data_IF_827185873633
#
_entry.id   IF_827185873633
#
_cell.length_a   1.000
_cell.length_b   1.000
_cell.length_c   1.000
_cell.angle_alpha   90.00
_cell.angle_beta   90.00
_cell.angle_gamma   90.00
#
_symmetry.space_group_name_H-M   'P 1'
#
loop_
_entity.id
_entity.type
_entity.pdbx_description
1 polymer ?
#
# COMPACT_ATOMS: atom_id res chain seq x y z
N UNK A 1 1.27 -5.21 16.80
CA UNK A 1 2.18 -4.38 15.82
C UNK A 1 1.26 -3.58 14.74
N UNK A 2 1.17 -2.27 14.65
CA UNK A 2 0.12 -1.85 14.00
C UNK A 2 0.75 -1.35 12.18
N UNK A 3 -0.15 -2.15 11.05
CA UNK A 3 0.69 -2.05 9.87
C UNK A 3 -0.20 -1.22 8.57
N UNK A 4 0.79 -0.68 8.34
CA UNK A 4 -0.25 0.21 6.61
C UNK A 4 0.50 -0.47 5.44
N UNK A 5 -0.41 -0.74 4.56
CA UNK A 5 -0.26 -1.35 3.19
C UNK A 5 -0.80 -0.16 2.64
N UNK A 6 0.59 0.11 1.96
CA UNK A 6 0.49 0.79 0.54
C UNK A 6 0.09 0.30 -0.93
N UNK A 7 -0.77 0.42 -1.23
CA UNK A 7 -0.88 -0.45 -2.78
C UNK A 7 -2.02 0.17 -3.69
N UNK A 8 -1.42 -0.35 -5.28
CA UNK A 8 -2.38 -0.31 -6.38
C UNK A 8 -3.37 -1.19 -6.54
N UNK A 9 -2.61 -2.45 -5.79
CA UNK A 9 -3.11 -3.55 -6.51
C UNK A 9 -4.14 -4.93 -4.85
N UNK A 10 -5.10 -4.29 -5.16
CA UNK A 10 -5.72 -4.95 -3.59
C UNK A 10 -7.24 -5.38 -4.25
N UNK A 11 -7.79 -6.42 -3.61
CA UNK A 11 -9.30 -7.40 -3.84
C UNK A 11 -10.09 -5.93 -4.03
N UNK A 12 -11.47 -5.85 -4.98
CA UNK A 12 -11.71 -6.42 -5.66
C UNK A 12 -10.98 -6.93 -7.04
N UNK A 13 -10.12 -6.33 -7.24
CA UNK A 13 -9.42 -6.53 -8.07
C UNK A 13 -8.66 -7.35 -8.49
N UNK A 14 -8.39 -8.66 -9.58
CA UNK A 14 -8.15 -9.99 -9.63
C UNK A 14 -6.83 -9.43 -10.61
N UNK A 15 -5.92 -10.31 -9.99
CA UNK A 15 -4.36 -10.99 -10.39
C UNK A 15 -3.93 -11.44 -9.47
N UNK A 16 -2.60 -11.85 -9.85
CA UNK A 16 -1.16 -12.31 -8.63
C UNK A 16 -0.88 -11.73 -7.16
N UNK A 17 -0.88 -10.25 -8.02
CA UNK A 17 -0.26 -9.37 -6.56
C UNK A 17 -1.28 -9.13 -5.67
N UNK A 18 -2.42 -9.07 -6.31
CA UNK A 18 -3.94 -8.98 -5.18
C UNK A 18 -3.69 -9.68 -4.40
N UNK A 19 -3.81 -11.59 -5.02
CA UNK A 19 -4.22 -12.50 -4.69
C UNK A 19 -3.06 -12.33 -3.35
N UNK A 20 -1.81 -12.38 -3.87
CA UNK A 20 -0.66 -12.40 -2.71
C UNK A 20 -0.89 -11.52 -1.66
N UNK A 21 -1.37 -10.28 -1.64
CA UNK A 21 -0.92 -9.09 -1.09
C UNK A 21 -2.48 -9.58 0.08
N UNK A 22 -4.07 -10.45 -0.67
CA UNK A 22 -4.90 -10.22 -0.02
C UNK A 22 -4.92 -11.77 1.11
N UNK A 23 -3.99 -12.35 0.67
CA UNK A 23 -3.79 -13.88 1.20
C UNK A 23 -3.06 -13.48 2.93
N UNK A 24 -2.13 -12.77 2.59
CA UNK A 24 -0.77 -12.13 3.37
C UNK A 24 -1.79 -11.59 4.65
N UNK A 25 -2.65 -10.33 4.28
CA UNK A 25 -3.24 -9.24 4.98
C UNK A 25 -4.45 -9.84 5.56
N UNK A 26 -5.18 -11.14 5.75
CA UNK A 26 -6.44 -11.27 5.98
C UNK A 26 -6.12 -12.64 7.14
N UNK A 27 -4.91 -12.94 7.44
CA UNK A 27 -4.23 -13.88 8.28
C UNK A 27 -3.69 -13.26 9.09
N UNK A 28 -3.33 -11.90 9.04
CA UNK A 28 -2.73 -11.04 10.44
C UNK A 28 -3.97 -10.47 11.37
N UNK A 29 -3.80 -9.95 12.46
CA UNK A 29 -4.87 -10.01 13.60
C UNK A 29 -5.21 -8.92 12.75
N UNK A 30 -6.59 -8.24 12.52
CA UNK A 30 -7.40 -7.86 11.83
C UNK A 30 -7.37 -6.33 12.18
N UNK A 31 -7.51 -5.95 13.76
CA UNK A 31 -6.82 -4.93 13.88
C UNK A 31 -5.94 -3.99 13.82
N UNK A 32 -4.65 -4.68 13.56
CA UNK A 32 -3.92 -3.98 13.80
C UNK A 32 -3.30 -3.82 12.03
N UNK A 33 -4.06 -4.42 11.13
CA UNK A 33 -3.90 -3.96 9.86
C UNK A 33 -4.64 -2.60 9.55
N UNK A 34 -4.29 -1.92 8.45
CA UNK A 34 -4.59 -0.82 7.64
C UNK A 34 -4.17 -0.73 6.31
N UNK A 35 -4.84 -0.98 5.48
CA UNK A 35 -4.61 -0.52 3.84
C UNK A 35 -5.12 0.70 2.99
N UNK A 36 -4.18 0.98 2.77
CA UNK A 36 -4.42 2.20 1.65
C UNK A 36 -4.09 1.89 -0.05
N UNK A 37 -4.94 1.68 -0.50
CA UNK A 37 -5.32 1.50 -1.60
C UNK A 37 -6.25 2.23 -3.18
N UNK A 38 -5.51 2.13 -4.47
CA UNK A 38 -6.49 2.58 -5.08
C UNK A 38 -8.12 2.00 -5.25
N UNK A 39 -9.31 2.84 -5.88
CA UNK A 39 -10.77 2.10 -5.54
C UNK A 39 -10.69 1.33 -7.55
N UNK A 40 -11.25 0.35 -6.99
CA UNK A 40 -11.85 -0.80 -8.28
C UNK A 40 -13.41 -0.98 -8.19
N UNK A 41 -13.92 -1.31 -9.22
CA UNK A 41 -15.23 -1.96 -9.71
C UNK A 41 -16.21 -2.78 -8.43
N UNK A 42 -16.66 -2.33 -7.62
CA UNK A 42 -17.81 -3.11 -6.30
C UNK A 42 -16.25 -3.14 -5.19
N UNK A 43 -15.73 -2.04 -5.18
CA UNK A 43 -14.44 -2.23 -3.74
C UNK A 43 -15.55 -1.89 -2.44
N UNK A 44 -16.91 -1.04 -2.62
CA UNK A 44 -17.32 -1.15 -1.37
C UNK A 44 -18.16 -1.91 -0.92
N UNK A 45 -18.96 -2.88 -1.73
CA UNK A 45 -19.23 -4.49 -1.26
C UNK A 45 -18.28 -5.17 -0.81
N UNK A 46 -16.53 -5.10 -1.58
CA UNK A 46 -15.94 -6.03 -1.03
C UNK A 46 -15.39 -5.69 0.31
N UNK A 47 -14.90 -4.05 0.67
CA UNK A 47 -15.13 -3.37 1.85
C UNK A 47 -15.26 -3.95 2.97
N UNK A 48 -16.81 -3.91 2.51
CA UNK A 48 -18.18 -3.86 3.98
C UNK A 48 -17.92 -5.17 4.10
N UNK A 49 -17.20 -6.32 3.53
CA UNK A 49 -17.33 -7.72 4.12
C UNK A 49 -15.79 -8.07 4.83
N UNK A 50 -15.15 -7.23 5.25
CA UNK A 50 -13.83 -6.81 5.64
C UNK A 50 -13.44 -6.82 7.02
N UNK A 51 -12.97 -6.70 7.87
CA UNK A 51 -12.72 -6.48 9.39
C UNK A 51 -11.61 -5.50 9.45
N UNK A 52 -10.72 -5.87 9.07
CA UNK A 52 -9.84 -4.45 8.67
C UNK A 52 -10.00 -3.64 8.19
N UNK A 53 -9.56 -1.87 8.23
CA UNK A 53 -9.28 -1.17 7.95
C UNK A 53 -8.88 -0.66 6.71
N UNK A 54 -9.89 -0.76 5.12
CA UNK A 54 -9.37 -0.61 4.26
C UNK A 54 -9.74 1.35 3.75
N UNK A 55 -8.96 2.05 3.34
CA UNK A 55 -8.85 3.18 2.81
C UNK A 55 -8.88 3.29 1.29
N UNK A 56 -9.62 3.69 0.30
CA UNK A 56 -9.81 3.77 -0.53
C UNK A 56 -9.35 5.24 -1.24
N UNK A 57 -8.55 5.32 -2.20
CA UNK A 57 -7.90 6.60 -2.52
C UNK A 57 -9.39 6.99 -4.15
N UNK A 58 -9.02 8.31 -4.32
CA UNK A 58 -9.79 8.88 -5.24
C UNK A 58 -9.17 8.87 -7.00
N UNK A 59 -7.88 8.55 -6.66
CA UNK A 59 -6.79 8.27 -7.57
C UNK A 59 -6.82 7.09 -8.02
N UNK A 60 -6.49 6.64 -9.11
CA UNK A 60 -6.64 5.12 -10.64
C UNK A 60 -5.26 4.59 -9.87
N UNK A 61 -3.95 5.44 -9.41
CA UNK A 61 -3.08 4.76 -9.35
C UNK A 61 -1.99 5.68 -8.26
N UNK A 62 -1.18 5.31 -7.68
CA UNK A 62 -0.57 5.82 -6.49
C UNK A 62 0.66 6.36 -6.99
N UNK A 63 0.95 7.83 -7.15
CA UNK A 63 2.47 8.02 -7.65
C UNK A 63 2.88 8.77 -6.70
N UNK A 64 4.10 8.89 -6.37
CA UNK A 64 4.95 8.99 -5.28
C UNK A 64 4.61 10.77 -5.18
N UNK A 65 4.14 11.25 -5.07
CA UNK A 65 3.46 12.93 -4.60
C UNK A 65 3.51 13.34 -3.27
N UNK A 66 4.22 14.56 -3.04
CA UNK A 66 4.14 14.94 -1.71
C UNK A 66 2.93 14.81 -1.28
N UNK A 67 1.63 15.11 -1.75
CA UNK A 67 0.21 14.65 -1.77
C UNK A 67 0.18 13.69 -0.80
N UNK A 68 0.29 12.83 -1.14
CA UNK A 68 0.55 10.82 -1.00
C UNK A 68 1.65 10.78 0.37
N UNK A 69 2.61 11.22 0.30
CA UNK A 69 3.23 11.26 1.56
C UNK A 69 2.41 11.79 2.82
N UNK A 70 2.02 13.09 2.42
CA UNK A 70 1.32 13.43 3.48
C UNK A 70 -0.21 13.07 4.29
N UNK A 71 -0.72 12.43 3.13
CA UNK A 71 -1.93 11.40 3.58
C UNK A 71 -1.36 10.44 4.20
N UNK A 72 -0.17 9.45 4.16
CA UNK A 72 0.02 8.01 4.63
C UNK A 72 0.51 9.18 5.93
N UNK A 73 1.84 9.78 6.19
CA UNK A 73 2.07 10.18 7.35
C UNK A 73 0.30 11.17 8.25
N UNK A 74 -0.37 11.28 7.56
CA UNK A 74 -2.07 11.21 8.57
C UNK A 74 -2.14 10.11 8.82
N UNK A 75 -2.57 8.92 8.28
CA UNK A 75 -2.60 7.87 8.33
C UNK A 75 -1.99 7.15 10.00
N UNK A 76 -0.73 7.12 9.74
CA UNK A 76 0.14 6.47 10.58
C UNK A 76 0.20 7.18 11.73
N UNK A 77 -0.01 8.99 12.07
CA UNK A 77 -0.32 9.42 13.25
C UNK A 77 -1.83 9.25 13.80
N UNK A 78 -3.20 9.02 12.90
CA UNK A 78 -4.40 8.58 13.31
C UNK A 78 -4.39 7.53 13.79
N UNK A 79 -3.42 6.49 13.02
CA UNK A 79 -3.52 5.04 13.52
C UNK A 79 -2.74 4.63 14.38
N UNK A 80 -1.68 4.98 15.01
CA UNK A 80 -0.14 4.50 15.26
C UNK A 80 -0.19 3.23 14.67
N UNK A 81 0.71 3.30 13.32
CA UNK A 81 1.07 2.53 12.92
C UNK A 81 2.86 2.68 13.16
N UNK A 82 3.07 1.54 13.22
CA UNK A 82 4.30 0.81 13.63
C UNK A 82 4.93 0.79 12.53
N UNK A 83 4.62 0.35 11.28
CA UNK A 83 5.44 -0.28 10.47
C UNK A 83 4.72 0.16 8.80
N UNK A 84 5.28 0.44 8.13
CA UNK A 84 4.35 0.84 6.40
C UNK A 84 5.18 -0.37 5.17
N UNK A 85 4.43 -0.86 4.74
CA UNK A 85 4.84 -1.52 3.39
C UNK A 85 4.46 -1.05 2.13
N UNK A 86 4.95 -0.80 1.29
CA UNK A 86 4.75 -0.54 -0.09
C UNK A 86 4.89 -1.70 -0.96
N UNK A 87 3.45 -1.38 -1.85
CA UNK A 87 3.34 -2.65 -2.98
C UNK A 87 2.59 -1.57 -3.85
N UNK A 88 3.57 -1.66 -5.32
CA UNK A 88 5.17 -2.47 -5.66
C UNK A 88 5.80 -1.36 -5.12
N UNK A 89 7.46 -1.18 -5.28
CA UNK A 89 8.68 -0.91 -4.65
C UNK A 89 8.63 0.32 -5.40
N UNK A 90 8.44 0.28 -7.03
CA UNK A 90 8.26 1.65 -7.50
C UNK A 90 7.21 1.21 -8.23
N UNK A 91 6.46 2.89 -8.64
CA UNK A 91 6.72 3.96 -8.15
C UNK A 91 6.27 4.45 -6.79
N UNK A 92 5.84 3.79 -6.15
CA UNK A 92 5.24 4.67 -4.65
C UNK A 92 5.96 4.22 -3.71
N UNK A 93 6.79 3.10 -3.46
CA UNK A 93 7.33 3.04 -2.68
C UNK A 93 8.60 3.99 -2.42
N UNK A 94 9.31 4.39 -3.51
CA UNK A 94 9.86 5.83 -3.71
C UNK A 94 9.44 7.03 -2.37
N UNK A 95 7.98 6.61 -2.13
CA UNK A 95 8.21 7.64 -0.58
C UNK A 95 8.72 7.37 0.70
N UNK A 96 9.16 5.71 0.90
CA UNK A 96 9.36 5.41 2.30
C UNK A 96 10.39 6.60 2.63
N UNK A 97 11.35 6.51 2.25
CA UNK A 97 12.20 7.51 3.59
C UNK A 97 11.70 9.45 3.41
N UNK A 98 10.68 9.47 2.86
CA UNK A 98 9.94 10.63 3.35
C UNK A 98 8.51 10.56 4.34
N UNK A 99 7.96 9.26 4.73
CA UNK A 99 7.33 8.83 5.75
C UNK A 99 7.53 9.26 7.04
N UNK A 100 8.95 9.01 7.68
CA UNK A 100 9.21 9.09 9.28
C UNK A 100 8.84 7.75 10.09
N UNK A 101 8.72 6.44 8.90
CA UNK A 101 8.19 5.35 9.91
C UNK A 101 8.98 4.13 9.17
N UNK A 102 9.46 3.26 10.11
CA UNK A 102 9.86 2.11 9.51
C UNK A 102 9.22 1.63 8.43
N UNK A 103 10.00 0.93 7.36
CA UNK A 103 9.22 0.60 6.15
C UNK A 103 9.84 -0.46 5.39
N UNK A 104 8.84 -0.70 4.85
CA UNK A 104 9.26 -2.11 3.69
C UNK A 104 9.11 -1.81 2.52
N UNK A 105 9.67 -2.32 1.46
CA UNK A 105 8.88 -2.70 -0.12
C UNK A 105 9.04 -4.01 -0.28
N UNK A 106 8.06 -4.41 -1.69
CA UNK A 106 8.25 -5.38 -1.93
C UNK A 106 8.25 -5.19 -3.33
N UNK A 107 8.95 -5.89 -4.12
CA UNK A 107 9.45 -6.47 -5.43
C UNK A 107 8.81 -7.14 -6.24
N UNK A 108 8.12 -7.64 -7.34
CA UNK A 108 7.44 -8.68 -7.91
C UNK A 108 8.68 -8.77 -9.11
N UNK A 109 9.51 -8.27 -9.44
CA UNK A 109 10.68 -9.16 -10.23
C UNK A 109 11.02 -7.63 -11.55
N UNK A 110 9.56 -7.01 -11.89
CA UNK A 110 9.84 -5.89 -13.18
C UNK A 110 10.50 -5.04 -12.63
N UNK A 111 10.50 -4.89 -11.07
CA UNK A 111 11.62 -3.63 -10.80
C UNK A 111 13.04 -3.93 -10.93
N UNK A 112 13.31 -4.82 -10.82
CA UNK A 112 15.09 -5.09 -10.61
C UNK A 112 15.64 -4.43 -12.25
N UNK A 113 14.24 -5.24 -13.49
CA UNK A 113 14.66 -4.33 -14.45
C UNK A 113 15.09 -2.89 -15.14
N UNK A 114 14.63 -2.08 -14.05
CA UNK A 114 15.08 -0.77 -14.13
C UNK A 114 16.19 -0.67 -13.91
N UNK A 115 16.88 0.15 -14.85
CA UNK A 115 18.61 0.48 -15.09
C UNK A 115 18.49 1.60 -13.97
N UNK A 116 19.40 1.58 -13.45
CA UNK A 116 20.34 3.18 -12.94
C UNK A 116 20.10 3.83 -13.71
N UNK A 117 19.75 4.57 -13.97
CA UNK A 117 20.32 6.14 -15.01
C UNK A 117 21.60 6.40 -13.93
N UNK A 118 22.79 6.16 -15.04
CA UNK A 118 23.78 6.52 -14.65
C UNK A 118 23.80 7.94 -14.49
N UNK A 119 23.95 8.81 -13.22
CA UNK A 119 24.20 10.04 -13.27
C UNK A 119 25.41 10.16 -13.44
N UNK A 120 25.82 10.35 -15.00
CA UNK A 120 27.47 10.51 -15.65
C UNK A 120 27.50 12.00 -15.20
#
# INVERSE_FOLDING_TARGET
MNHLLVTNDYPPKVGGIQSYLWEIYRRLPQEEVTVLCTPYENCEAFDAKQTHKIIRTKQRVLLPTPQLAKEIQSIIKRRNIDFVLFDPAVPVGILGPKIGTPYGVILHGAEVTIPEESLD
#
